data_IF_137490756617
#
_entry.id   IF_137490756617
#
_cell.length_a   1.000
_cell.length_b   1.000
_cell.length_c   1.000
_cell.angle_alpha   90.00
_cell.angle_beta   90.00
_cell.angle_gamma   90.00
#
_symmetry.space_group_name_H-M   'P 1'
#
loop_
_entity.id
_entity.type
_entity.pdbx_description
1 polymer ?
#
# COMPACT_ATOMS: atom_id res chain seq x y z
N UNK A 1 -4.92 -26.57 -26.52
CA UNK A 1 -4.53 -25.23 -25.97
C UNK A 1 -4.12 -24.82 -26.80
N UNK A 2 -3.94 -23.28 -27.38
CA UNK A 2 -3.10 -22.65 -28.39
C UNK A 2 -2.32 -21.79 -27.46
N UNK A 3 -1.16 -21.34 -28.62
CA UNK A 3 0.12 -20.27 -28.31
C UNK A 3 0.08 -19.56 -27.15
N UNK A 4 -1.04 -18.49 -27.40
CA UNK A 4 -1.21 -17.35 -26.45
C UNK A 4 -2.07 -17.92 -24.85
N UNK A 5 -2.28 -18.88 -24.89
CA UNK A 5 -2.76 -19.47 -23.59
C UNK A 5 -1.61 -20.39 -22.96
N UNK A 6 -0.44 -20.88 -23.61
CA UNK A 6 0.30 -21.31 -23.56
C UNK A 6 1.24 -20.76 -22.64
N UNK A 7 1.45 -18.99 -23.54
CA UNK A 7 2.52 -17.94 -23.02
C UNK A 7 2.22 -18.03 -21.37
N UNK A 8 0.28 -17.70 -21.56
CA UNK A 8 -0.24 -17.24 -19.83
C UNK A 8 0.08 -17.87 -19.01
N UNK A 9 -0.33 -19.02 -19.51
CA UNK A 9 0.06 -20.27 -18.75
C UNK A 9 1.29 -20.83 -18.09
N UNK A 10 2.79 -20.36 -18.85
CA UNK A 10 4.36 -20.57 -18.72
C UNK A 10 4.42 -19.44 -17.33
N UNK A 11 4.03 -17.90 -17.72
CA UNK A 11 4.01 -17.30 -16.68
C UNK A 11 3.39 -17.22 -15.46
N UNK A 12 2.35 -17.98 -15.40
CA UNK A 12 1.79 -18.37 -14.04
C UNK A 12 1.90 -19.43 -13.28
N UNK A 13 2.97 -20.54 -14.31
CA UNK A 13 3.67 -21.31 -13.35
C UNK A 13 5.22 -21.27 -12.55
N UNK A 14 5.85 -19.93 -13.28
CA UNK A 14 6.73 -19.07 -12.44
C UNK A 14 6.01 -18.21 -11.16
N UNK A 15 4.73 -17.92 -11.01
CA UNK A 15 3.99 -17.20 -9.89
C UNK A 15 3.41 -17.68 -9.04
N UNK A 16 2.39 -18.44 -9.36
CA UNK A 16 1.64 -18.91 -8.35
C UNK A 16 1.54 -20.27 -8.54
N UNK A 17 1.76 -21.00 -9.51
CA UNK A 17 1.31 -22.76 -9.76
C UNK A 17 0.40 -22.91 -10.91
N UNK A 18 0.19 -23.86 -11.69
CA UNK A 18 -0.79 -24.54 -12.56
C UNK A 18 -1.67 -25.70 -11.64
N UNK A 19 -2.67 -26.12 -11.87
CA UNK A 19 -3.91 -27.22 -11.32
C UNK A 19 -2.80 -28.05 -12.52
N UNK A 20 -2.33 -29.59 -11.85
CA UNK A 20 -2.16 -30.80 -12.94
C UNK A 20 -2.55 -31.10 -14.14
N UNK A 21 -3.82 -30.98 -14.08
CA UNK A 21 -4.39 -31.13 -15.55
C UNK A 21 -4.14 -29.67 -16.37
N UNK A 22 -3.36 -28.70 -15.80
CA UNK A 22 -3.58 -27.49 -17.14
C UNK A 22 -1.78 -27.70 -17.41
N UNK A 23 -0.80 -28.19 -16.32
CA UNK A 23 0.55 -28.53 -16.36
C UNK A 23 0.59 -29.81 -17.48
N UNK A 24 0.02 -30.82 -17.29
CA UNK A 24 -0.12 -31.87 -18.20
C UNK A 24 -0.45 -31.24 -19.78
N UNK A 25 -1.35 -30.21 -20.11
CA UNK A 25 -1.93 -29.81 -20.78
C UNK A 25 -0.59 -29.04 -21.60
N UNK A 26 -0.22 -28.05 -21.09
CA UNK A 26 1.09 -27.31 -20.95
C UNK A 26 1.92 -27.59 -21.61
N UNK A 27 2.93 -28.74 -20.71
CA UNK A 27 3.61 -29.54 -21.25
C UNK A 27 3.77 -29.89 -22.73
N UNK A 28 2.37 -30.86 -22.49
CA UNK A 28 2.02 -31.67 -24.20
C UNK A 28 1.88 -30.54 -25.42
N UNK A 29 1.57 -29.18 -24.89
CA UNK A 29 1.79 -27.94 -25.80
C UNK A 29 2.84 -27.68 -26.20
N UNK A 30 4.35 -27.13 -25.51
CA UNK A 30 5.37 -26.99 -25.17
C UNK A 30 5.97 -28.18 -26.15
N UNK A 31 5.87 -29.56 -25.39
CA UNK A 31 6.57 -30.49 -26.43
C UNK A 31 6.40 -30.72 -27.98
N UNK A 32 5.29 -30.25 -28.55
CA UNK A 32 4.79 -30.19 -29.94
C UNK A 32 5.14 -28.87 -30.33
N UNK A 33 5.54 -27.31 -29.78
CA UNK A 33 5.00 -26.52 -30.14
C UNK A 33 6.52 -25.90 -30.26
N UNK A 34 6.95 -25.58 -31.26
CA UNK A 34 8.90 -24.49 -31.33
C UNK A 34 8.95 -23.30 -30.95
N UNK A 35 7.30 -22.48 -31.26
CA UNK A 35 7.53 -21.08 -30.53
C UNK A 35 7.60 -21.26 -29.18
N UNK A 36 6.59 -22.07 -28.36
CA UNK A 36 6.55 -22.13 -27.24
C UNK A 36 7.11 -22.70 -26.17
N UNK A 37 8.55 -23.27 -27.02
CA UNK A 37 9.85 -24.25 -26.78
C UNK A 37 10.76 -23.07 -26.23
N UNK A 38 10.90 -22.03 -27.36
CA UNK A 38 12.00 -21.04 -27.65
C UNK A 38 11.31 -19.84 -25.99
N UNK A 39 10.25 -19.82 -26.53
CA UNK A 39 9.20 -18.78 -25.22
C UNK A 39 9.98 -19.86 -23.76
N UNK A 40 9.67 -20.40 -23.41
CA UNK A 40 10.28 -21.66 -22.09
C UNK A 40 11.43 -21.22 -22.14
N UNK A 41 12.32 -21.38 -22.91
CA UNK A 41 13.87 -21.74 -22.95
C UNK A 41 14.37 -20.22 -22.45
N UNK A 42 13.25 -19.29 -23.03
CA UNK A 42 14.21 -17.66 -23.08
C UNK A 42 13.54 -17.56 -21.77
N UNK A 43 12.66 -17.48 -20.86
CA UNK A 43 12.02 -17.19 -19.54
C UNK A 43 12.88 -18.07 -18.91
N UNK A 44 13.33 -19.18 -18.85
CA UNK A 44 14.79 -20.02 -17.94
C UNK A 44 15.77 -19.10 -18.00
N UNK A 45 16.38 -18.72 -19.19
CA UNK A 45 17.55 -17.84 -19.14
C UNK A 45 17.42 -16.63 -18.44
N UNK A 46 16.43 -15.88 -18.53
CA UNK A 46 15.65 -14.66 -17.51
C UNK A 46 15.98 -15.18 -16.08
N UNK A 47 15.49 -16.17 -15.53
CA UNK A 47 15.50 -16.60 -14.44
C UNK A 47 17.08 -17.04 -13.70
N UNK A 48 17.42 -17.80 -14.76
CA UNK A 48 18.94 -17.86 -14.15
C UNK A 48 19.50 -16.46 -13.76
N UNK A 49 19.31 -15.34 -14.73
CA UNK A 49 20.37 -14.65 -14.71
C UNK A 49 19.64 -13.84 -13.17
N UNK A 50 18.61 -13.73 -13.38
CA UNK A 50 17.96 -12.82 -11.69
C UNK A 50 18.11 -13.62 -10.52
N UNK A 51 18.27 -15.32 -10.92
CA UNK A 51 18.60 -15.77 -9.79
C UNK A 51 20.57 -15.22 -9.01
N UNK A 52 21.10 -15.18 -10.35
CA UNK A 52 22.78 -15.20 -10.47
C UNK A 52 22.86 -13.69 -9.63
N UNK A 53 22.29 -12.82 -9.76
CA UNK A 53 22.53 -11.14 -9.79
C UNK A 53 21.62 -11.38 -8.18
N UNK A 54 20.63 -12.28 -7.90
CA UNK A 54 19.74 -12.26 -6.73
C UNK A 54 21.26 -12.25 -5.42
N UNK A 55 21.35 -13.58 -6.16
CA UNK A 55 22.19 -14.34 -5.01
C UNK A 55 24.04 -13.35 -4.78
N UNK A 56 23.86 -12.51 -5.64
CA UNK A 56 24.90 -11.43 -5.82
C UNK A 56 25.15 -10.20 -4.71
N UNK A 57 23.50 -9.97 -4.48
CA UNK A 57 23.40 -9.02 -3.60
C UNK A 57 23.47 -9.45 -2.11
N UNK A 58 24.11 -9.02 -1.78
CA UNK A 58 24.27 -8.78 0.08
C UNK A 58 22.93 -8.44 1.10
N UNK A 59 22.16 -9.20 1.03
CA UNK A 59 20.86 -9.24 1.73
C UNK A 59 21.58 -8.61 3.53
N UNK A 60 20.37 -6.90 3.27
CA UNK A 60 21.26 -6.00 4.85
C UNK A 60 20.49 -7.01 6.09
N UNK A 61 21.49 -6.68 7.28
CA UNK A 61 20.67 -7.34 8.62
C UNK A 61 19.76 -6.35 8.73
N UNK A 62 18.29 -6.64 8.38
CA UNK A 62 17.12 -6.28 8.62
C UNK A 62 17.03 -5.90 10.41
N UNK A 63 17.34 -6.76 11.17
CA UNK A 63 17.28 -6.03 12.40
C UNK A 63 18.32 -4.68 12.62
N UNK A 64 19.40 -4.30 12.04
CA UNK A 64 20.36 -3.38 11.97
C UNK A 64 19.50 -2.29 11.77
N UNK A 65 18.95 -2.68 10.36
CA UNK A 65 18.00 -1.74 9.35
C UNK A 65 16.93 -0.93 10.01
N UNK A 66 16.03 -1.44 11.06
CA UNK A 66 15.02 -1.70 11.83
C UNK A 66 14.79 -0.29 12.77
N UNK A 67 16.35 -1.13 13.64
CA UNK A 67 17.09 -0.12 14.96
C UNK A 67 17.37 1.01 14.29
N UNK A 68 17.64 1.60 13.21
CA UNK A 68 18.46 2.37 12.46
C UNK A 68 17.31 3.69 12.24
N UNK A 69 15.99 3.05 11.13
CA UNK A 69 14.62 3.55 11.33
C UNK A 69 14.17 4.25 13.02
N UNK A 70 13.41 3.11 13.60
CA UNK A 70 13.45 3.13 14.97
C UNK A 70 14.03 4.10 15.27
N UNK A 71 15.10 4.35 15.52
CA UNK A 71 16.11 5.51 16.28
C UNK A 71 15.94 7.05 15.65
N UNK A 72 15.58 6.97 14.14
CA UNK A 72 15.52 8.27 13.60
C UNK A 72 14.14 8.93 14.20
N UNK A 73 12.84 8.06 13.82
CA UNK A 73 11.57 8.01 14.12
C UNK A 73 11.46 8.54 15.46
N UNK A 74 12.12 8.09 16.88
CA UNK A 74 12.15 8.68 17.81
C UNK A 74 13.03 10.01 18.30
N UNK A 75 14.06 9.88 17.52
CA UNK A 75 14.53 11.12 17.64
C UNK A 75 13.48 12.35 17.05
N UNK A 76 13.01 12.60 16.02
CA UNK A 76 12.34 13.03 15.36
C UNK A 76 11.19 13.71 16.71
N UNK A 77 10.36 12.79 16.78
CA UNK A 77 9.38 13.14 18.29
C UNK A 77 10.13 14.21 19.48
N UNK A 78 11.16 13.55 19.98
CA UNK A 78 12.10 14.67 20.76
C UNK A 78 12.23 16.09 20.80
N UNK A 79 12.82 16.59 19.51
CA UNK A 79 13.21 17.53 19.05
C UNK A 79 11.93 18.24 18.78
N UNK A 80 10.62 18.06 18.81
CA UNK A 80 9.29 18.27 18.53
C UNK A 80 8.98 19.22 19.93
N UNK A 81 9.02 18.41 20.54
CA UNK A 81 8.99 18.73 22.38
C UNK A 81 9.58 19.80 22.61
N UNK A 82 10.79 20.40 22.31
CA UNK A 82 11.54 21.04 22.97
C UNK A 82 11.62 22.89 22.73
N UNK A 83 10.48 23.14 21.81
CA UNK A 83 10.13 24.06 21.29
C UNK A 83 8.87 24.73 21.72
N UNK A 84 8.59 25.11 22.92
CA UNK A 84 7.33 26.00 23.49
C UNK A 84 7.16 26.26 24.72
N UNK A 85 7.73 26.90 25.12
CA UNK A 85 7.84 28.01 26.47
C UNK A 85 6.63 29.23 26.12
N UNK A 86 5.38 28.21 26.19
CA UNK A 86 4.44 28.97 26.05
C UNK A 86 4.15 29.52 27.44
N UNK A 87 4.77 31.00 27.33
CA UNK A 87 4.03 32.24 28.18
C UNK A 87 2.47 32.36 28.93
N UNK A 88 2.58 32.63 29.82
CA UNK A 88 1.02 32.49 30.15
C UNK A 88 0.13 33.55 29.42
N UNK A 89 -0.29 33.44 28.52
CA UNK A 89 -1.18 34.40 27.77
C UNK A 89 -2.56 33.40 27.92
N UNK A 90 -3.14 32.90 28.49
CA UNK A 90 -4.43 31.98 28.70
C UNK A 90 -5.68 32.47 29.79
N UNK A 91 -5.12 33.07 30.70
CA UNK A 91 -5.62 33.69 31.47
C UNK A 91 -6.90 35.05 30.97
N UNK A 92 -6.93 35.60 30.09
CA UNK A 92 -7.96 36.34 29.23
C UNK A 92 -9.12 35.74 28.98
N UNK A 93 -9.59 34.70 28.04
CA UNK A 93 -10.47 34.22 27.49
C UNK A 93 -10.90 33.19 27.77
N UNK A 94 -11.44 33.80 28.93
CA UNK A 94 -12.35 32.35 30.27
C UNK A 94 -13.97 33.36 29.74
N UNK A 95 -14.48 34.18 29.72
CA UNK A 95 -15.81 34.72 29.66
C UNK A 95 -16.64 34.63 28.17
N UNK A 96 -15.81 34.62 26.82
CA UNK A 96 -16.98 34.48 25.77
C UNK A 96 -17.45 33.40 25.08
N UNK A 97 -17.17 31.79 25.83
CA UNK A 97 -17.70 30.69 25.23
C UNK A 97 -18.70 30.14 25.91
N UNK A 98 -19.59 31.65 26.39
CA UNK A 98 -21.16 30.90 26.55
C UNK A 98 -22.50 30.86 25.35
N UNK A 99 -22.13 31.88 25.33
CA UNK A 99 -23.11 33.03 24.00
C UNK A 99 -23.16 31.59 22.63
N UNK A 100 -22.38 31.16 22.48
CA UNK A 100 -22.34 30.12 21.46
C UNK A 100 -23.40 29.15 20.90
N UNK A 101 -23.45 29.01 22.32
CA UNK A 101 -24.27 27.24 22.95
C UNK A 101 -25.98 27.71 22.43
N UNK A 102 -26.65 28.99 22.17
CA UNK A 102 -27.78 29.01 22.00
C UNK A 102 -28.53 28.86 20.79
N UNK A 103 -27.52 29.31 20.07
CA UNK A 103 -27.60 28.97 18.04
C UNK A 103 -27.99 27.78 17.60
N UNK A 104 -27.84 26.66 17.91
CA UNK A 104 -27.86 25.59 17.13
C UNK A 104 -28.87 25.09 17.68
N UNK A 105 -30.22 25.58 18.16
CA UNK A 105 -31.40 24.82 18.69
C UNK A 105 -32.44 24.62 17.62
N UNK A 106 -32.09 25.61 16.17
CA UNK A 106 -33.36 25.92 15.64
C UNK A 106 -33.12 25.74 14.15
N UNK A 107 -31.91 24.06 13.72
CA UNK A 107 -31.78 24.13 12.61
C UNK A 107 -32.78 22.70 12.03
N UNK A 108 -33.96 22.51 11.46
CA UNK A 108 -35.01 21.94 11.04
C UNK A 108 -34.10 20.65 10.35
N UNK A 109 -33.63 19.34 10.97
CA UNK A 109 -32.63 18.25 10.64
C UNK A 109 -33.76 17.87 9.58
N UNK A 110 -33.66 17.86 7.91
CA UNK A 110 -33.86 17.17 7.50
C UNK A 110 -33.46 15.85 7.07
N UNK A 111 -33.42 14.64 7.53
CA UNK A 111 -32.93 13.57 8.01
C UNK A 111 -33.38 12.71 6.19
N UNK A 112 -32.76 13.16 4.90
CA UNK A 112 -32.84 12.48 3.77
C UNK A 112 -31.31 11.90 4.45
N UNK A 113 -30.85 10.52 4.86
CA UNK A 113 -29.86 9.47 4.10
C UNK A 113 -30.19 8.48 5.42
N UNK A 114 -31.07 7.71 4.30
CA UNK A 114 -31.11 6.14 4.45
C UNK A 114 -29.54 5.71 5.20
N UNK A 115 -29.39 5.70 6.54
CA UNK A 115 -27.65 4.52 6.27
C UNK A 115 -28.41 3.21 6.21
N UNK A 116 -27.93 2.72 5.82
CA UNK A 116 -27.82 1.12 6.13
C UNK A 116 -26.90 0.82 7.59
N UNK A 117 -28.15 -0.04 8.23
CA UNK A 117 -27.02 -0.45 9.53
C UNK A 117 -25.93 -1.18 9.13
N UNK A 118 -24.85 -1.35 9.77
CA UNK A 118 -23.75 -2.31 9.52
C UNK A 118 -23.56 -2.96 10.65
N UNK A 119 -24.70 -4.24 10.70
CA UNK A 119 -24.24 -4.83 11.40
C UNK A 119 -23.60 -6.05 10.53
N UNK A 120 -22.40 -6.14 11.40
CA UNK A 120 -21.18 -7.25 10.41
C UNK A 120 -19.71 -6.86 10.07
N UNK A 121 -18.43 -7.76 10.59
CA UNK A 121 -17.47 -7.45 9.92
C UNK A 121 -16.60 -6.05 8.82
N UNK A 122 -16.61 -4.76 9.40
CA UNK A 122 -15.98 -3.54 8.84
C UNK A 122 -14.98 -3.81 8.73
N UNK A 123 -14.88 -4.51 7.13
CA UNK A 123 -13.62 -4.13 6.26
C UNK A 123 -13.30 -2.68 5.98
N UNK A 124 -12.64 -2.13 6.32
CA UNK A 124 -12.24 -0.76 5.75
C UNK A 124 -11.83 -1.01 4.40
N UNK A 125 -12.50 -0.53 3.16
CA UNK A 125 -12.48 -0.41 1.92
C UNK A 125 -12.09 1.03 1.29
N UNK A 126 -11.19 1.11 0.62
CA UNK A 126 -10.88 2.42 -0.06
C UNK A 126 -11.74 2.05 -1.62
N UNK A 127 -12.20 3.02 -1.95
CA UNK A 127 -12.64 2.91 -3.33
C UNK A 127 -12.12 4.01 -4.57
N UNK A 128 -11.61 4.69 -4.17
CA UNK A 128 -10.57 5.66 -4.72
C UNK A 128 -9.82 6.40 -3.91
N UNK A 129 -8.61 6.54 -4.11
CA UNK A 129 -7.44 7.75 -3.63
C UNK A 129 -6.97 8.37 -5.15
N UNK A 130 -7.74 10.61 -5.22
CA UNK A 130 -7.30 11.10 -6.41
C UNK A 130 -5.85 12.07 -5.12
N UNK A 131 -4.93 11.85 -6.69
CA UNK A 131 -3.86 12.61 -6.78
C UNK A 131 -3.69 13.28 -7.86
N UNK A 132 -3.12 15.03 -7.03
CA UNK A 132 -3.08 15.63 -7.97
C UNK A 132 -2.28 16.21 -8.78
N UNK A 133 -1.30 14.97 -8.44
CA UNK A 133 -0.10 15.09 -9.40
C UNK A 133 0.11 14.25 -10.26
N UNK A 134 0.55 13.66 -11.37
CA UNK A 134 0.62 12.49 -12.12
C UNK A 134 1.51 11.99 -11.57
N UNK A 135 2.70 12.72 -11.23
CA UNK A 135 3.97 12.22 -10.80
C UNK A 135 4.40 11.36 -9.69
N UNK A 136 3.09 11.68 -8.59
CA UNK A 136 2.61 11.21 -7.49
C UNK A 136 2.53 9.75 -7.09
N UNK A 137 3.13 8.93 -6.69
CA UNK A 137 2.32 7.39 -6.28
C UNK A 137 2.08 7.49 -4.75
N UNK A 138 0.34 6.66 -4.48
CA UNK A 138 0.25 6.93 -3.44
C UNK A 138 0.07 4.81 -3.36
N UNK A 139 0.37 4.59 -2.54
CA UNK A 139 -0.10 2.93 -1.43
C UNK A 139 -0.92 3.70 -0.38
N UNK A 140 -1.84 2.24 -0.48
CA UNK A 140 -2.69 2.31 0.35
C UNK A 140 -2.30 1.04 1.46
N UNK A 141 -2.84 1.14 2.43
CA UNK A 141 -2.44 -0.35 3.70
C UNK A 141 -3.69 -0.27 4.18
N UNK A 142 -4.11 -1.41 4.93
CA UNK A 142 -4.86 -1.78 5.66
C UNK A 142 -4.61 -2.52 6.85
N UNK A 143 -4.16 -2.49 7.79
CA UNK A 143 -4.49 -3.28 8.45
C UNK A 143 -5.12 -4.38 8.97
N UNK A 144 -5.06 -5.59 9.08
CA UNK A 144 -6.21 -6.40 9.40
C UNK A 144 -6.86 -6.74 10.33
N UNK A 145 -5.55 -6.13 11.68
CA UNK A 145 -5.89 -6.81 13.15
C UNK A 145 -6.19 -5.68 13.66
N UNK A 146 -5.77 -4.36 13.55
CA UNK A 146 -5.87 -3.21 14.29
C UNK A 146 -7.36 -2.12 13.39
N UNK A 147 -7.72 -2.44 12.10
CA UNK A 147 -8.71 -2.09 10.91
C UNK A 147 -7.70 -0.44 10.68
N UNK A 148 -6.84 -0.22 11.47
CA UNK A 148 -5.97 1.23 10.67
C UNK A 148 -5.85 1.11 8.94
N UNK A 149 -6.20 2.61 8.48
CA UNK A 149 -5.48 2.62 7.09
C UNK A 149 -4.87 3.71 7.45
N UNK A 150 -2.92 3.37 6.76
CA UNK A 150 -2.25 3.77 6.02
C UNK A 150 -2.05 4.29 4.83
N UNK A 151 -1.90 5.71 4.65
CA UNK A 151 -2.64 6.32 3.08
C UNK A 151 -0.83 6.71 3.05
N UNK A 152 -0.18 6.56 1.96
CA UNK A 152 1.52 7.06 1.96
C UNK A 152 1.46 8.07 0.39
N UNK A 153 1.35 9.23 0.21
CA UNK A 153 1.94 9.63 -0.84
C UNK A 153 3.35 10.05 -1.20
N UNK A 154 4.02 9.89 -1.84
CA UNK A 154 5.23 10.33 -2.09
C UNK A 154 5.06 11.39 -3.40
N UNK A 155 6.10 12.68 -2.84
CA UNK A 155 5.81 13.78 -3.89
C UNK A 155 7.22 13.70 -4.51
N UNK A 156 7.80 13.14 -5.47
CA UNK A 156 9.15 13.22 -5.75
C UNK A 156 9.60 14.94 -6.15
N UNK A 157 8.85 15.70 -6.28
CA UNK A 157 9.21 17.34 -6.52
C UNK A 157 9.74 17.69 -5.35
N UNK A 158 9.23 17.98 -4.30
CA UNK A 158 9.61 18.25 -2.84
C UNK A 158 11.20 17.88 -2.39
N UNK A 159 12.17 16.59 -2.67
CA UNK A 159 12.57 16.37 -2.36
C UNK A 159 14.70 16.47 -3.38
N UNK A 160 13.86 17.77 -4.27
CA UNK A 160 15.27 18.49 -4.99
C UNK A 160 16.03 19.74 -4.33
N UNK A 161 15.35 19.79 -2.89
CA UNK A 161 16.33 21.03 -2.64
C UNK A 161 17.55 21.08 -2.00
#
# INVERSE_FOLDING_TARGET
MNCQTAQDELLRVADDGLAATQQTALKAHVESCATCQQYAESLNSLSELLQHDAKSVSVPDADQMWRDISARLNTAEKQQSKSRTIAPIIWLTAPLAAAAALAFTFIPHQSDETAPAIAGNNIVQVDYVEIEDPDSTAMVYVDKESGWLVVWADDPSVNSG
#
